data_IF_494532202845
#
_entry.id   IF_494532202845
#
_cell.length_a   1.000
_cell.length_b   1.000
_cell.length_c   1.000
_cell.angle_alpha   90.00
_cell.angle_beta   90.00
_cell.angle_gamma   90.00
#
_symmetry.space_group_name_H-M   'P 1'
#
loop_
_entity.id
_entity.type
_entity.pdbx_description
1 polymer ?
#
# COMPACT_ATOMS: atom_id res chain seq x y z
N UNK A 1 27.37 9.10 -12.91
CA UNK A 1 25.59 10.22 -13.18
C UNK A 1 24.43 8.81 -13.57
N UNK A 2 23.57 9.08 -12.55
CA UNK A 2 22.40 7.81 -12.48
C UNK A 2 21.35 8.17 -13.71
N UNK A 3 20.83 7.90 -14.78
CA UNK A 3 20.20 8.18 -15.73
C UNK A 3 18.93 7.82 -15.27
N UNK A 4 18.03 8.61 -14.42
CA UNK A 4 16.81 8.84 -14.25
C UNK A 4 15.70 9.01 -15.46
N UNK A 5 14.40 8.14 -15.26
CA UNK A 5 13.42 8.35 -16.06
C UNK A 5 11.66 8.36 -15.40
N UNK A 6 10.94 8.79 -15.59
CA UNK A 6 10.04 8.99 -14.95
C UNK A 6 9.38 7.94 -15.20
N UNK A 7 8.92 7.02 -13.52
CA UNK A 7 8.43 5.94 -13.30
C UNK A 7 7.21 5.56 -13.97
N UNK A 8 6.45 4.31 -14.51
CA UNK A 8 5.52 4.45 -15.42
C UNK A 8 5.17 2.80 -15.38
N UNK A 9 4.36 2.38 -16.03
CA UNK A 9 3.55 1.19 -16.33
C UNK A 9 4.54 -0.30 -16.73
N UNK A 10 5.75 0.25 -16.91
CA UNK A 10 6.36 -1.15 -17.09
C UNK A 10 7.54 -1.05 -16.45
N UNK A 11 7.39 0.06 -16.08
CA UNK A 11 9.10 -0.16 -14.58
C UNK A 11 8.02 -0.51 -13.38
N UNK A 12 6.72 -0.47 -13.47
CA UNK A 12 6.17 -1.16 -12.26
C UNK A 12 6.36 -2.63 -12.19
N UNK A 13 5.63 -3.41 -13.46
CA UNK A 13 6.24 -4.64 -13.75
C UNK A 13 7.33 -4.94 -13.93
N UNK A 14 9.00 -4.60 -14.41
CA UNK A 14 10.42 -4.53 -14.07
C UNK A 14 10.29 -4.59 -12.80
N UNK A 15 10.01 -3.25 -12.01
CA UNK A 15 10.14 -3.21 -10.45
C UNK A 15 10.09 -4.67 -9.66
N UNK A 16 9.04 -5.22 -10.40
CA UNK A 16 8.55 -6.67 -9.43
C UNK A 16 10.06 -7.57 -9.54
N UNK A 17 10.32 -7.99 -10.15
CA UNK A 17 12.30 -8.65 -10.30
C UNK A 17 13.10 -8.24 -9.43
N UNK A 18 13.29 -6.81 -9.05
CA UNK A 18 14.05 -6.41 -7.76
C UNK A 18 13.30 -6.48 -6.01
N UNK A 19 11.99 -6.55 -6.19
CA UNK A 19 11.73 -6.42 -4.95
C UNK A 19 11.31 -7.80 -4.60
N UNK A 20 10.89 -8.76 -5.48
CA UNK A 20 10.03 -10.15 -5.69
C UNK A 20 11.13 -11.16 -4.69
N UNK A 21 10.74 -12.05 -3.79
CA UNK A 21 11.92 -12.79 -3.11
C UNK A 21 12.40 -12.13 -1.66
N UNK A 22 12.54 -10.65 -1.60
CA UNK A 22 12.93 -9.95 -0.64
C UNK A 22 12.50 -9.80 0.41
N UNK A 23 11.41 -10.10 0.95
CA UNK A 23 10.55 -9.76 2.08
C UNK A 23 10.50 -8.18 2.19
N UNK A 24 10.29 -7.64 1.61
CA UNK A 24 9.18 -6.42 2.07
C UNK A 24 8.63 -6.06 2.50
N UNK A 25 8.53 -6.10 3.51
CA UNK A 25 7.32 -5.66 4.22
C UNK A 25 6.22 -4.30 3.90
N UNK A 26 7.00 -3.09 3.85
CA UNK A 26 6.45 -2.18 3.90
C UNK A 26 5.43 -2.17 2.61
N UNK A 27 4.73 -1.42 2.45
CA UNK A 27 3.56 -0.95 0.72
C UNK A 27 4.87 -0.88 -0.05
N UNK A 28 5.35 0.45 0.60
CA UNK A 28 6.20 1.22 -0.37
C UNK A 28 7.31 0.34 -1.29
N UNK A 29 7.66 -0.72 -1.21
CA UNK A 29 8.19 -1.78 -2.01
C UNK A 29 7.40 -2.38 -2.88
N UNK A 30 6.13 -2.43 -2.91
CA UNK A 30 4.95 -2.63 -3.77
C UNK A 30 4.96 -1.98 -5.16
N UNK A 31 5.68 -2.14 -6.39
CA UNK A 31 5.34 -1.75 -7.50
C UNK A 31 3.83 -0.87 -7.54
N UNK A 32 3.07 -1.60 -7.53
CA UNK A 32 1.41 -1.06 -7.31
C UNK A 32 1.11 0.57 -6.82
N UNK A 33 1.97 0.08 -5.42
CA UNK A 33 2.04 1.03 -4.87
C UNK A 33 2.36 2.74 -5.05
N UNK A 34 3.87 2.48 -5.71
CA UNK A 34 4.40 3.09 -6.45
C UNK A 34 3.76 3.60 -7.85
N UNK A 35 2.71 2.95 -8.33
CA UNK A 35 1.96 3.48 -9.60
C UNK A 35 1.03 4.09 -9.28
N UNK A 36 0.08 3.43 -7.86
CA UNK A 36 -1.02 4.45 -7.57
C UNK A 36 -0.44 5.68 -7.18
N UNK A 37 0.69 6.09 -6.02
CA UNK A 37 0.85 7.27 -5.75
C UNK A 37 1.88 7.84 -7.05
N UNK A 38 2.19 7.70 -8.28
CA UNK A 38 3.25 8.54 -9.19
C UNK A 38 2.52 9.61 -9.38
N UNK A 39 1.84 10.44 -9.37
CA UNK A 39 1.15 11.51 -9.53
C UNK A 39 1.64 12.26 -8.36
N UNK A 40 1.37 12.26 -7.29
CA UNK A 40 1.83 12.72 -5.90
C UNK A 40 3.09 12.81 -5.52
N UNK A 41 3.68 11.46 -5.67
CA UNK A 41 5.26 11.37 -5.22
C UNK A 41 6.03 11.85 -6.53
N UNK A 42 5.77 11.96 -7.77
CA UNK A 42 6.42 11.71 -8.79
C UNK A 42 8.10 10.85 -8.74
N UNK A 43 7.80 9.87 -8.93
CA UNK A 43 8.80 8.52 -9.07
C UNK A 43 9.40 8.96 -9.88
N UNK A 44 10.98 8.68 -9.51
CA UNK A 44 11.80 8.42 -10.78
C UNK A 44 12.55 7.12 -10.83
N UNK A 45 13.04 6.37 -11.73
CA UNK A 45 13.63 5.02 -11.68
C UNK A 45 14.95 5.01 -12.33
N UNK A 46 15.87 4.09 -12.12
CA UNK A 46 17.14 3.99 -13.49
C UNK A 46 17.59 2.73 -12.81
N UNK A 47 18.25 2.18 -13.83
CA UNK A 47 19.06 0.93 -14.01
C UNK A 47 19.87 0.82 -14.57
N UNK A 48 20.73 0.01 -14.05
CA UNK A 48 22.27 -0.39 -14.06
C UNK A 48 22.27 -2.05 -13.68
N UNK A 49 23.48 -2.41 -14.59
CA UNK A 49 23.74 -3.91 -14.37
C UNK A 49 23.58 -4.59 -13.16
N UNK A 50 23.67 -4.14 -12.17
CA UNK A 50 23.58 -4.29 -10.82
C UNK A 50 22.74 -3.79 -9.84
N UNK A 51 21.71 -3.03 -10.08
CA UNK A 51 21.27 -2.11 -9.24
C UNK A 51 19.92 -1.62 -9.84
N UNK A 52 18.49 -1.29 -9.54
CA UNK A 52 17.62 -0.60 -9.60
C UNK A 52 17.55 0.78 -8.36
N UNK A 53 17.66 1.77 -8.82
CA UNK A 53 17.40 2.89 -7.91
C UNK A 53 16.37 3.34 -8.36
N UNK A 54 15.89 4.55 -7.11
CA UNK A 54 14.65 5.08 -7.45
C UNK A 54 14.69 6.27 -6.49
N UNK A 55 14.35 7.37 -6.71
CA UNK A 55 13.73 8.47 -6.49
C UNK A 55 12.30 8.83 -6.05
N UNK A 56 12.18 10.37 -5.32
CA UNK A 56 10.62 10.02 -5.12
C UNK A 56 11.00 11.87 -4.75
N UNK A 57 9.59 12.65 -4.87
CA UNK A 57 9.49 13.89 -4.50
C UNK A 57 8.73 13.59 -3.23
N UNK A 58 8.66 14.08 -1.93
CA UNK A 58 8.07 13.78 -0.80
C UNK A 58 7.93 15.36 -0.46
N UNK A 59 6.65 15.45 -0.34
CA UNK A 59 6.21 16.67 0.38
C UNK A 59 6.67 17.42 1.54
N UNK A 60 7.47 18.62 1.62
CA UNK A 60 7.81 19.33 2.75
C UNK A 60 9.15 18.81 2.73
N UNK A 61 9.75 17.56 2.01
CA UNK A 61 11.43 16.74 2.32
C UNK A 61 12.07 17.49 1.19
N UNK A 62 11.35 17.22 0.16
CA UNK A 62 12.14 17.06 -1.44
C UNK A 62 12.59 15.84 -1.52
N UNK A 63 13.85 15.70 -2.27
CA UNK A 63 14.37 14.15 -3.17
C UNK A 63 14.41 13.55 -2.02
N UNK A 64 13.69 12.01 -2.33
CA UNK A 64 13.86 10.75 -1.30
C UNK A 64 14.45 9.88 -2.27
N UNK A 65 15.58 9.18 -1.97
CA UNK A 65 15.89 7.97 -2.85
C UNK A 65 15.21 6.61 -1.66
N UNK A 66 15.13 5.50 -2.59
CA UNK A 66 15.29 4.45 -1.90
C UNK A 66 16.52 3.57 -1.59
N UNK A 67 16.44 2.70 -0.48
CA UNK A 67 17.88 2.40 -0.98
C UNK A 67 17.92 1.45 -2.32
N UNK A 68 19.54 0.79 -2.26
CA UNK A 68 19.46 0.60 -3.82
C UNK A 68 19.12 -0.81 -3.97
N UNK A 69 18.11 -1.37 -5.05
CA UNK A 69 17.41 -2.34 -5.24
C UNK A 69 18.33 -3.23 -5.94
N UNK A 70 18.77 -4.41 -5.57
CA UNK A 70 19.78 -5.53 -6.33
C UNK A 70 20.09 -6.53 -5.77
N UNK A 71 21.42 -7.33 -6.23
CA UNK A 71 22.04 -8.51 -5.94
C UNK A 71 23.24 -8.19 -4.84
N UNK A 72 24.03 -6.83 -5.26
CA UNK A 72 25.56 -6.72 -4.66
C UNK A 72 24.85 -6.09 -3.83
N UNK A 73 26.12 -5.60 -3.19
CA UNK A 73 26.43 -4.74 -1.94
C UNK A 73 26.35 -3.39 -1.89
N UNK A 74 25.00 -3.18 -0.70
CA UNK A 74 24.13 -2.18 -1.01
C UNK A 74 24.89 -1.07 -0.93
N UNK A 75 26.26 -0.53 -0.08
CA UNK A 75 26.99 0.11 -0.32
C UNK A 75 27.26 0.84 -1.79
N UNK A 76 27.57 0.21 -2.59
CA UNK A 76 27.99 0.51 -3.76
C UNK A 76 27.28 0.98 -4.48
N UNK A 77 26.18 1.03 -4.21
CA UNK A 77 24.91 1.25 -5.34
C UNK A 77 24.52 2.56 -3.93
N UNK A 78 24.94 2.92 -2.68
CA UNK A 78 24.91 3.95 -2.01
C UNK A 78 25.65 4.91 -2.71
N UNK A 79 27.04 4.41 -3.18
CA UNK A 79 28.16 5.37 -3.23
C UNK A 79 27.51 6.48 -4.59
N UNK A 80 27.02 5.62 -5.62
CA UNK A 80 26.57 6.17 -6.89
C UNK A 80 25.52 7.20 -6.50
N UNK A 81 24.42 6.72 -5.94
CA UNK A 81 23.45 7.32 -5.28
C UNK A 81 23.99 8.86 -4.79
N UNK A 82 25.02 8.84 -3.73
CA UNK A 82 25.76 9.68 -2.97
C UNK A 82 26.59 10.64 -4.24
N UNK A 83 27.05 10.13 -5.06
CA UNK A 83 27.61 10.69 -6.40
C UNK A 83 26.60 11.83 -7.37
N UNK A 84 25.77 10.69 -7.65
CA UNK A 84 24.24 11.47 -8.41
C UNK A 84 23.88 12.64 -7.41
N UNK A 85 23.69 12.45 -6.19
CA UNK A 85 22.74 13.35 -5.62
C UNK A 85 23.79 14.81 -5.30
N UNK A 86 25.67 14.89 -4.99
CA UNK A 86 26.15 15.80 -5.07
C UNK A 86 26.34 16.79 -6.05
N UNK A 87 26.50 15.89 -7.59
CA UNK A 87 26.64 16.01 -8.74
C UNK A 87 25.68 17.15 -9.05
N UNK A 88 24.00 17.10 -8.72
CA UNK A 88 22.36 17.72 -8.22
C UNK A 88 22.77 18.91 -7.33
N UNK A 89 23.46 18.53 -6.41
CA UNK A 89 23.23 19.77 -5.43
C UNK A 89 22.01 19.38 -4.34
N UNK A 90 21.89 17.89 -4.23
CA UNK A 90 20.79 17.51 -3.55
C UNK A 90 21.20 16.89 -2.00
N UNK A 91 20.53 16.85 -0.74
CA UNK A 91 20.81 16.09 -0.01
C UNK A 91 20.41 14.72 0.21
N UNK A 92 21.48 13.99 0.45
CA UNK A 92 20.70 12.18 0.12
C UNK A 92 20.21 11.96 2.00
N UNK A 93 19.24 11.56 1.52
CA UNK A 93 17.91 11.04 2.14
C UNK A 93 17.40 9.98 1.35
N UNK A 94 17.55 8.95 2.58
CA UNK A 94 16.90 7.31 2.10
C UNK A 94 15.51 7.26 2.80
N UNK A 95 14.59 6.52 1.71
CA UNK A 95 13.48 6.09 2.49
C UNK A 95 12.68 5.47 1.28
N UNK A 96 11.46 4.42 1.83
CA UNK A 96 11.45 3.69 2.68
C UNK A 96 13.33 3.03 3.32
N UNK A 97 13.68 2.97 4.55
CA UNK A 97 14.16 1.78 4.86
C UNK A 97 13.77 1.35 5.85
N UNK A 98 13.62 -0.29 5.55
CA UNK A 98 13.17 -1.37 7.01
C UNK A 98 14.09 -1.49 8.38
N UNK A 99 13.27 -2.04 9.01
CA UNK A 99 14.13 -2.14 10.11
C UNK A 99 15.04 -3.26 10.28
N UNK A 100 15.02 -4.46 9.29
CA UNK A 100 15.91 -4.64 8.75
C UNK A 100 17.41 -4.49 8.22
N UNK A 101 17.34 -2.73 7.86
CA UNK A 101 18.22 -2.25 7.01
C UNK A 101 19.29 -1.51 7.91
N UNK A 102 18.32 -1.13 8.46
CA UNK A 102 19.16 -0.54 9.91
C UNK A 102 20.28 -0.40 10.43
N UNK A 103 20.68 -1.54 10.70
CA UNK A 103 22.22 -1.77 11.40
C UNK A 103 23.34 -1.09 10.12
N UNK A 104 22.96 -1.69 8.70
CA UNK A 104 23.75 -1.29 7.68
C UNK A 104 23.77 0.05 7.23
N UNK A 105 23.01 0.79 7.74
CA UNK A 105 22.84 2.23 7.57
C UNK A 105 23.55 2.53 8.81
N UNK A 106 23.24 2.18 9.84
CA UNK A 106 24.20 2.96 11.25
C UNK A 106 25.87 2.44 10.78
N UNK A 107 25.92 1.33 10.22
CA UNK A 107 27.29 1.54 9.77
C UNK A 107 27.87 2.19 8.82
N UNK A 108 27.16 2.62 7.91
CA UNK A 108 27.59 3.64 6.63
C UNK A 108 27.29 5.26 7.25
N UNK A 109 27.23 5.30 8.22
CA UNK A 109 27.15 6.75 9.37
C UNK A 109 25.84 7.38 8.66
N UNK A 110 25.03 6.73 8.54
CA UNK A 110 23.16 7.13 8.99
C UNK A 110 22.77 7.44 9.79
N UNK A 111 22.20 8.59 10.02
CA UNK A 111 21.27 8.94 11.64
C UNK A 111 19.92 8.01 10.86
N UNK A 112 18.94 7.54 11.83
CA UNK A 112 17.90 7.09 11.42
C UNK A 112 16.47 8.26 11.97
N UNK A 113 15.56 8.18 11.28
CA UNK A 113 14.27 8.91 12.14
C UNK A 113 13.46 7.93 11.69
N UNK A 114 12.26 7.17 12.66
CA UNK A 114 11.63 6.93 12.95
C UNK A 114 10.29 7.59 12.38
N UNK A 115 9.68 7.30 11.67
CA UNK A 115 8.04 7.77 10.96
C UNK A 115 7.26 7.00 10.86
N UNK A 116 6.75 7.30 12.35
CA UNK A 116 5.78 5.87 13.06
C UNK A 116 4.28 6.46 11.74
N UNK A 117 3.87 7.48 11.58
CA UNK A 117 3.12 7.48 10.78
C UNK A 117 2.59 7.00 9.03
N UNK A 118 4.30 6.50 8.98
CA UNK A 118 3.89 5.49 7.76
C UNK A 118 4.60 4.17 7.36
N UNK A 119 4.33 3.29 9.13
CA UNK A 119 4.15 2.16 9.31
C UNK A 119 3.21 1.80 8.97
N UNK A 120 3.05 0.28 8.48
CA UNK A 120 2.30 -0.73 7.69
C UNK A 120 1.61 -1.83 8.88
N UNK A 121 0.30 -2.01 8.90
CA UNK A 121 -0.75 -3.11 10.09
C UNK A 121 -0.17 -4.02 9.24
N UNK A 122 -0.03 -5.05 9.54
CA UNK A 122 0.45 -6.36 9.13
C UNK A 122 -0.62 -7.47 9.60
N UNK A 123 -1.36 -8.05 9.37
CA UNK A 123 -2.06 -9.26 10.12
C UNK A 123 -1.77 -10.55 9.27
N UNK A 124 -2.24 -11.54 9.97
CA UNK A 124 -2.02 -12.56 9.61
C UNK A 124 -3.51 -12.98 8.65
N UNK A 125 -3.72 -13.44 7.50
CA UNK A 125 -4.84 -13.72 6.84
C UNK A 125 -5.62 -14.37 7.20
N UNK A 126 -5.54 -15.65 7.75
CA UNK A 126 -6.62 -16.79 8.57
C UNK A 126 -6.66 -16.21 9.87
N UNK A 127 -5.91 -15.23 10.65
CA UNK A 127 -7.01 -14.24 11.94
C UNK A 127 -7.85 -13.31 11.25
N UNK A 128 -7.52 -12.56 10.20
CA UNK A 128 -8.17 -11.32 9.78
C UNK A 128 -9.63 -11.78 9.06
N UNK A 129 -9.38 -12.95 8.27
CA UNK A 129 -10.56 -13.69 7.95
C UNK A 129 -11.33 -14.70 9.00
N UNK A 130 -11.35 -14.08 10.56
CA UNK A 130 -12.00 -14.82 11.45
C UNK A 130 -12.57 -13.68 12.24
N UNK A 131 -12.99 -12.25 11.45
CA UNK A 131 -13.24 -11.17 12.20
C UNK A 131 -14.52 -11.51 13.29
N UNK A 132 -15.56 -12.22 12.36
CA UNK A 132 -16.72 -12.36 12.93
C UNK A 132 -16.54 -13.00 14.32
N UNK A 133 -15.28 -13.62 14.32
CA UNK A 133 -15.07 -13.62 16.18
C UNK A 133 -14.47 -13.09 17.38
N UNK A 134 -13.88 -12.05 16.46
CA UNK A 134 -12.95 -10.74 17.24
C UNK A 134 -14.11 -10.05 17.92
N UNK A 135 -13.39 -9.87 19.77
CA UNK A 135 -14.90 -9.18 20.43
C UNK A 135 -15.26 -7.91 20.02
N UNK A 136 -14.37 -7.38 18.94
CA UNK A 136 -14.39 -5.81 18.89
C UNK A 136 -15.01 -5.63 17.71
N UNK A 137 -15.13 -6.55 16.91
CA UNK A 137 -16.19 -6.31 15.44
C UNK A 137 -16.79 -7.04 15.16
N UNK A 138 -16.91 -8.19 15.69
CA UNK A 138 -18.39 -9.51 15.54
C UNK A 138 -19.34 -8.65 15.59
N UNK A 139 -20.20 -7.98 16.77
CA UNK A 139 -21.66 -7.39 16.81
C UNK A 139 -21.80 -6.54 15.58
N UNK A 140 -20.78 -5.52 15.26
CA UNK A 140 -20.69 -4.80 13.48
C UNK A 140 -21.20 -5.87 12.52
N UNK A 141 -19.99 -6.72 12.24
CA UNK A 141 -20.17 -7.65 11.12
C UNK A 141 -21.85 -8.50 11.18
N UNK A 142 -22.38 -9.05 12.48
CA UNK A 142 -23.67 -9.84 12.38
C UNK A 142 -24.31 -8.65 12.47
N UNK A 143 -24.22 -7.63 12.25
CA UNK A 143 -25.59 -6.41 12.38
C UNK A 143 -25.70 -6.53 10.92
N UNK A 144 -24.68 -6.21 10.03
CA UNK A 144 -24.54 -5.91 8.50
C UNK A 144 -25.03 -7.38 8.18
N UNK A 145 -25.03 -8.22 8.51
CA UNK A 145 -25.36 -9.70 7.62
C UNK A 145 -26.76 -9.92 8.06
N UNK A 146 -27.16 -9.42 9.11
CA UNK A 146 -28.69 -9.56 10.10
C UNK A 146 -29.59 -8.59 8.85
N UNK A 147 -28.93 -7.60 8.58
CA UNK A 147 -29.84 -6.75 7.63
C UNK A 147 -29.90 -6.43 6.41
N UNK A 148 -28.95 -7.20 6.01
CA UNK A 148 -28.31 -7.08 4.55
C UNK A 148 -28.30 -8.56 4.30
N UNK A 149 -29.47 -9.44 4.67
CA UNK A 149 -29.65 -11.14 4.50
C UNK A 149 -29.10 -11.28 2.96
N UNK A 150 -29.24 -10.55 1.86
CA UNK A 150 -28.91 -10.71 0.30
C UNK A 150 -27.16 -10.54 0.12
N UNK A 151 -26.88 -9.41 0.84
CA UNK A 151 -25.45 -8.99 0.55
C UNK A 151 -24.67 -10.02 0.40
N UNK A 152 -24.22 -10.52 -0.45
CA UNK A 152 -22.98 -11.34 -0.54
C UNK A 152 -21.81 -10.67 -1.44
N UNK A 153 -20.47 -11.04 -1.37
CA UNK A 153 -19.31 -10.90 -1.92
C UNK A 153 -18.40 -11.45 -3.53
N UNK A 154 -18.04 -10.97 -4.05
CA UNK A 154 -17.32 -11.68 -5.37
C UNK A 154 -16.28 -10.88 -5.87
N UNK A 155 -15.90 -11.60 -6.78
CA UNK A 155 -14.65 -11.11 -7.31
C UNK A 155 -15.30 -10.34 -8.62
N UNK A 156 -15.56 -9.15 -8.49
CA UNK A 156 -15.50 -8.35 -9.73
C UNK A 156 -14.42 -8.53 -11.41
N UNK A 157 -15.79 -8.74 -12.54
CA UNK A 157 -15.44 -8.73 -13.55
C UNK A 157 -15.09 -7.57 -14.41
N UNK A 158 -14.83 -7.63 -15.47
CA UNK A 158 -14.56 -6.40 -16.24
C UNK A 158 -15.70 -5.86 -16.53
N UNK A 159 -16.97 -6.17 -16.91
CA UNK A 159 -18.03 -5.52 -16.98
C UNK A 159 -18.68 -4.60 -15.68
N UNK A 160 -18.23 -4.98 -14.75
CA UNK A 160 -18.33 -4.27 -13.33
C UNK A 160 -17.51 -3.45 -13.18
N UNK A 161 -16.56 -2.73 -14.27
CA UNK A 161 -15.78 -1.81 -13.71
C UNK A 161 -16.54 -0.25 -13.55
N UNK A 162 -17.14 0.08 -14.80
CA UNK A 162 -17.85 1.52 -14.86
C UNK A 162 -18.77 1.56 -13.62
N UNK A 163 -19.34 0.56 -12.81
CA UNK A 163 -20.24 0.53 -11.71
C UNK A 163 -19.52 0.71 -10.47
N UNK A 164 -18.04 0.01 -10.23
CA UNK A 164 -16.96 0.11 -9.51
C UNK A 164 -16.38 1.56 -9.25
N UNK A 165 -15.87 2.18 -10.79
CA UNK A 165 -16.11 3.37 -10.35
C UNK A 165 -16.52 4.50 -10.34
N UNK A 166 -18.04 4.33 -10.44
CA UNK A 166 -19.20 5.30 -10.04
C UNK A 166 -19.31 5.24 -8.39
N UNK A 167 -19.31 4.07 -8.04
CA UNK A 167 -19.06 3.72 -6.23
C UNK A 167 -17.59 4.48 -5.75
N UNK A 168 -17.09 4.62 -6.58
CA UNK A 168 -15.88 4.99 -5.91
C UNK A 168 -16.09 6.81 -5.60
N UNK A 169 -16.51 7.07 -7.00
CA UNK A 169 -16.57 8.89 -7.04
C UNK A 169 -17.87 9.31 -6.19
N UNK A 170 -18.85 8.31 -6.23
CA UNK A 170 -20.03 8.42 -5.06
C UNK A 170 -19.54 8.93 -3.66
N UNK A 171 -19.05 7.45 -3.22
CA UNK A 171 -18.32 7.55 -2.37
C UNK A 171 -17.75 8.78 -1.91
N UNK A 172 -16.40 9.14 -2.56
CA UNK A 172 -15.78 9.92 -2.36
C UNK A 172 -16.57 11.53 -2.38
N UNK A 173 -17.14 11.61 -3.03
CA UNK A 173 -18.43 12.77 -3.21
C UNK A 173 -19.48 13.15 -1.72
N UNK A 174 -19.79 11.49 -1.26
CA UNK A 174 -21.02 11.58 -0.50
C UNK A 174 -20.09 11.27 1.26
N UNK A 175 -19.47 10.66 1.31
CA UNK A 175 -18.76 10.50 2.61
C UNK A 175 -17.48 10.75 2.91
N UNK A 176 -17.77 12.61 2.44
CA UNK A 176 -16.47 13.01 2.55
C UNK A 176 -16.33 13.75 4.27
N UNK A 177 -16.70 12.83 5.46
CA UNK A 177 -16.15 13.35 6.77
C UNK A 177 -14.43 12.56 6.59
N UNK A 178 -13.67 12.45 5.84
CA UNK A 178 -12.68 11.94 5.68
C UNK A 178 -12.30 13.24 5.04
N UNK A 179 -11.39 14.32 5.98
CA UNK A 179 -11.22 15.45 4.91
C UNK A 179 -9.33 15.57 4.58
N UNK A 180 -8.73 14.01 4.46
CA UNK A 180 -7.15 13.65 3.88
C UNK A 180 -7.55 13.88 2.48
N UNK A 181 -6.91 14.76 2.30
CA UNK A 181 -6.60 15.22 0.77
C UNK A 181 -5.57 14.26 -0.19
N UNK A 182 -4.64 13.47 0.63
CA UNK A 182 -4.14 12.26 0.36
C UNK A 182 -4.89 11.07 -0.14
N UNK A 183 -5.95 10.76 0.88
CA UNK A 183 -6.63 9.78 0.38
C UNK A 183 -7.69 9.83 -0.86
N UNK A 184 -7.63 11.28 -1.04
CA UNK A 184 -8.78 11.51 -2.07
C UNK A 184 -7.49 11.64 -3.68
N UNK A 185 -6.68 11.93 -2.97
CA UNK A 185 -5.62 11.76 -4.13
C UNK A 185 -5.16 10.25 -4.53
N UNK A 186 -5.36 9.18 -3.53
CA UNK A 186 -5.51 7.92 -3.81
C UNK A 186 -6.69 7.25 -4.85
N UNK A 187 -8.14 8.17 -4.40
CA UNK A 187 -8.77 7.31 -4.93
C UNK A 187 -9.02 8.03 -6.74
N UNK A 188 -8.34 8.84 -7.17
CA UNK A 188 -8.19 9.22 -8.00
C UNK A 188 -7.00 8.44 -9.39
N UNK A 189 -6.04 8.13 -8.53
CA UNK A 189 -5.01 7.44 -9.04
C UNK A 189 -5.71 5.82 -8.92
N UNK A 190 -6.48 5.83 -8.00
CA UNK A 190 -7.21 4.18 -8.16
C UNK A 190 -7.81 3.65 -9.69
N UNK A 191 -8.24 4.96 -9.75
CA UNK A 191 -9.24 5.00 -11.77
C UNK A 191 -8.19 4.40 -12.54
N UNK A 192 -7.26 4.81 -12.71
CA UNK A 192 -6.18 4.68 -13.35
C UNK A 192 -5.33 3.23 -13.25
N UNK A 193 -5.41 2.62 -11.88
CA UNK A 193 -5.10 1.23 -11.62
C UNK A 193 -5.93 0.46 -12.33
N UNK A 194 -7.64 0.67 -11.89
CA UNK A 194 -8.34 0.07 -12.73
C UNK A 194 -8.45 -0.28 -14.14
N UNK A 195 -8.09 0.36 -15.04
CA UNK A 195 -7.58 0.31 -16.68
C UNK A 195 -6.61 -0.62 -16.50
N UNK A 196 -5.57 -1.22 -15.92
CA UNK A 196 -4.68 -1.91 -15.74
C UNK A 196 -4.85 -3.40 -14.54
N UNK A 197 -5.82 -3.45 -14.42
CA UNK A 197 -6.56 -4.43 -13.14
C UNK A 197 -5.93 -5.89 -13.86
N UNK A 198 -5.82 -6.39 -14.80
CA UNK A 198 -5.54 -7.67 -15.49
C UNK A 198 -4.03 -7.31 -15.58
N UNK A 199 -3.50 -6.66 -15.55
CA UNK A 199 -2.06 -6.68 -16.32
C UNK A 199 -1.34 -6.82 -15.43
N UNK A 200 -2.05 -6.00 -14.23
CA UNK A 200 -1.05 -6.33 -12.77
C UNK A 200 -1.44 -7.01 -11.91
N UNK A 201 -2.60 -8.09 -12.37
CA UNK A 201 -2.83 -9.70 -11.75
C UNK A 201 -3.67 -9.13 -10.76
N UNK A 202 -4.43 -7.81 -10.52
CA UNK A 202 -4.88 -7.41 -9.01
C UNK A 202 -6.20 -8.35 -8.71
N UNK A 203 -6.63 -8.01 -8.23
CA UNK A 203 -7.98 -9.41 -7.32
C UNK A 203 -8.75 -8.07 -6.90
N UNK A 204 -9.81 -7.63 -7.66
CA UNK A 204 -11.19 -6.82 -7.09
C UNK A 204 -12.13 -7.60 -6.88
N UNK A 205 -12.61 -6.75 -5.27
CA UNK A 205 -13.97 -7.72 -4.68
C UNK A 205 -14.66 -6.56 -4.61
N UNK A 206 -16.10 -7.31 -5.00
CA UNK A 206 -17.44 -6.32 -4.68
C UNK A 206 -18.27 -6.91 -3.77
N UNK A 207 -18.84 -6.16 -2.37
CA UNK A 207 -19.24 -6.72 -1.46
C UNK A 207 -20.72 -5.66 -1.76
N UNK A 208 -21.79 -6.10 -2.48
CA UNK A 208 -23.10 -6.18 -3.19
C UNK A 208 -24.18 -6.97 -2.83
N UNK A 209 -25.64 -6.71 -3.01
CA UNK A 209 -26.76 -7.36 -3.30
C UNK A 209 -27.21 -6.85 -4.98
N UNK A 210 -28.83 -7.21 -5.04
CA UNK A 210 -29.58 -7.17 -6.57
C UNK A 210 -29.54 -5.60 -6.83
N UNK A 211 -29.74 -4.70 -5.86
CA UNK A 211 -29.89 -3.58 -5.88
C UNK A 211 -28.83 -2.25 -5.93
N UNK A 212 -28.01 -2.75 -4.48
CA UNK A 212 -26.81 -1.80 -3.90
C UNK A 212 -25.25 -2.65 -3.95
N UNK A 213 -24.70 -1.55 -4.09
CA UNK A 213 -23.02 -2.09 -3.60
C UNK A 213 -22.45 -1.01 -2.34
N UNK A 214 -21.95 -2.42 -1.37
CA UNK A 214 -22.01 -1.77 -0.01
C UNK A 214 -20.77 -1.54 0.33
N UNK A 215 -19.47 -2.32 -0.82
CA UNK A 215 -18.25 -1.96 -0.63
C UNK A 215 -17.63 -2.24 -1.49
N UNK A 216 -16.37 -2.08 -2.14
CA UNK A 216 -15.11 -2.32 -2.47
C UNK A 216 -13.88 -2.45 -2.12
N UNK A 217 -13.00 -3.64 -2.27
CA UNK A 217 -11.70 -3.79 -2.08
C UNK A 217 -10.86 -3.85 -3.66
N UNK A 218 -9.44 -3.30 -3.56
CA UNK A 218 -8.61 -3.98 -4.43
C UNK A 218 -7.53 -4.46 -4.02
N UNK A 219 -7.05 -5.83 -4.09
CA UNK A 219 -5.58 -6.80 -3.62
C UNK A 219 -4.47 -6.60 -4.42
N UNK A 220 -3.83 -6.49 -4.32
CA UNK A 220 -2.16 -6.90 -4.68
C UNK A 220 -1.39 -7.94 -4.31
N UNK A 221 -0.43 -8.98 -5.20
CA UNK A 221 0.55 -9.74 -4.24
C UNK A 221 1.69 -9.80 -4.69
N UNK A 222 2.56 -9.72 -3.50
CA UNK A 222 3.99 -9.82 -3.50
C UNK A 222 4.61 -10.54 -2.70
N UNK A 223 5.48 -11.62 -3.07
CA UNK A 223 5.48 -12.88 -1.87
C UNK A 223 4.30 -13.64 -1.41
N UNK A 224 4.48 -13.57 -0.11
CA UNK A 224 3.58 -14.05 0.40
C UNK A 224 2.56 -13.27 1.15
N UNK A 225 2.97 -12.14 0.69
CA UNK A 225 1.59 -10.85 1.04
C UNK A 225 1.21 -10.63 0.23
N UNK A 226 -0.25 -10.04 0.95
CA UNK A 226 -1.46 -9.38 0.12
C UNK A 226 -1.68 -8.11 0.72
N UNK A 227 -1.78 -7.29 -0.35
CA UNK A 227 -1.75 -5.51 0.15
C UNK A 227 -3.19 -5.02 -0.15
N UNK A 228 -3.26 -4.61 0.96
CA UNK A 228 -4.93 -4.06 0.56
C UNK A 228 -5.01 -2.63 -0.21
N UNK A 229 -4.74 -2.43 -1.27
CA UNK A 229 -4.50 -1.24 -2.03
C UNK A 229 -5.30 -0.23 -2.04
N UNK A 230 -6.76 -0.62 -2.27
CA UNK A 230 -8.52 0.08 -1.65
C UNK A 230 -8.93 -1.27 -0.97
N UNK A 231 -10.24 -0.48 0.11
CA UNK A 231 -10.69 -0.96 1.13
C UNK A 231 -12.00 -0.04 1.16
N UNK A 232 -13.09 0.04 0.47
CA UNK A 232 -13.66 1.18 1.28
C UNK A 232 -14.98 0.38 0.88
N UNK A 233 -16.44 1.05 1.73
CA UNK A 233 -17.42 0.46 2.32
C UNK A 233 -18.27 1.73 2.66
N UNK A 234 -19.72 1.77 2.15
CA UNK A 234 -20.43 2.83 2.81
C UNK A 234 -20.46 2.90 4.24
N UNK A 235 -20.32 4.34 4.84
CA UNK A 235 -20.24 4.42 6.43
C UNK A 235 -21.71 4.19 6.73
N UNK A 236 -22.92 4.74 6.19
CA UNK A 236 -24.08 4.37 7.04
C UNK A 236 -24.67 2.80 6.62
N UNK A 237 -23.26 2.39 6.24
CA UNK A 237 -24.04 0.62 6.57
C UNK A 237 -22.84 0.03 7.58
N UNK A 238 -23.03 -0.02 8.89
CA UNK A 238 -22.36 -0.48 10.30
C UNK A 238 -21.92 -1.77 9.94
N UNK A 239 -20.54 -2.14 10.01
CA UNK A 239 -19.93 -3.57 9.63
C UNK A 239 -19.43 -4.03 8.24
N UNK A 240 -19.99 -3.07 7.18
CA UNK A 240 -19.52 -3.44 5.65
C UNK A 240 -18.40 -3.38 5.56
N UNK A 241 -17.96 -2.56 6.01
CA UNK A 241 -16.02 -2.49 6.11
C UNK A 241 -15.41 -3.32 6.83
N UNK A 242 -16.18 -4.37 8.14
CA UNK A 242 -15.27 -5.24 8.82
C UNK A 242 -15.47 -6.32 8.09
N UNK A 243 -16.63 -6.50 7.15
CA UNK A 243 -17.26 -7.63 6.44
C UNK A 243 -16.38 -7.70 5.58
N UNK A 244 -16.34 -6.60 4.85
CA UNK A 244 -15.05 -6.49 3.52
C UNK A 244 -13.60 -6.85 3.44
N UNK A 245 -13.30 -6.13 4.99
CA UNK A 245 -12.02 -6.81 5.62
C UNK A 245 -11.80 -8.40 5.52
N UNK A 246 -12.84 -9.13 6.06
CA UNK A 246 -13.14 -10.67 6.50
C UNK A 246 -12.82 -10.97 5.05
N UNK A 247 -13.74 -10.46 4.36
CA UNK A 247 -14.24 -11.77 3.11
C UNK A 247 -12.07 -11.38 2.28
N UNK A 248 -11.80 -10.06 2.07
CA UNK A 248 -10.56 -9.75 1.46
C UNK A 248 -9.45 -10.75 2.15
N UNK A 249 -9.39 -10.63 3.51
CA UNK A 249 -8.77 -11.78 3.84
C UNK A 249 -8.72 -13.25 3.63
N UNK A 250 -10.06 -13.40 3.69
CA UNK A 250 -10.33 -14.91 3.33
C UNK A 250 -9.62 -15.27 1.75
N UNK A 251 -10.01 -14.40 1.21
CA UNK A 251 -9.71 -14.83 -0.38
C UNK A 251 -8.01 -14.68 -0.34
N UNK A 252 -7.75 -13.63 0.16
CA UNK A 252 -6.16 -13.78 0.22
C UNK A 252 -5.45 -14.87 1.13
N UNK A 253 -6.03 -15.28 2.13
CA UNK A 253 -5.31 -16.98 2.35
C UNK A 253 -5.37 -17.85 1.84
N UNK A 254 -5.89 -17.99 0.17
CA UNK A 254 -5.57 -18.46 -0.70
C UNK A 254 -4.20 -18.60 -1.16
N UNK A 255 -3.67 -17.71 -1.33
CA UNK A 255 -2.46 -17.21 -1.75
C UNK A 255 -1.26 -16.70 -0.96
N UNK A 256 -1.36 -15.74 0.05
CA UNK A 256 -0.72 -15.05 0.80
C UNK A 256 -0.78 -15.66 2.63
N UNK A 257 0.47 -15.50 3.65
CA UNK A 257 0.23 -15.70 4.55
C UNK A 257 -0.28 -14.55 5.14
N UNK A 258 0.09 -13.70 4.99
CA UNK A 258 0.04 -11.83 5.60
C UNK A 258 -0.80 -11.16 4.80
N UNK A 259 -1.33 -10.25 5.17
CA UNK A 259 -2.05 -8.86 4.85
C UNK A 259 -1.37 -7.97 5.05
N UNK A 260 -1.34 -6.62 4.47
CA UNK A 260 -1.16 -5.46 4.65
C UNK A 260 -2.37 -4.75 3.97
N UNK A 261 -2.74 -3.90 5.64
CA UNK A 261 -3.81 -2.82 5.08
C UNK A 261 -3.12 -1.31 5.08
N UNK A 262 -2.14 -1.24 4.50
CA UNK A 262 -1.09 -0.45 4.55
C UNK A 262 -0.86 0.77 6.16
N UNK A 263 -0.92 2.24 5.73
CA UNK A 263 -1.16 3.05 6.43
C UNK A 263 -1.81 3.87 7.19
N UNK A 264 -1.91 3.93 8.53
CA UNK A 264 -3.07 5.09 9.06
C UNK A 264 -3.16 6.14 9.00
N UNK A 265 -2.22 6.29 7.91
CA UNK A 265 -2.26 8.07 7.70
C UNK A 265 -1.89 9.35 9.10
N UNK A 266 -1.36 9.07 10.13
CA UNK A 266 -1.92 9.68 11.78
C UNK A 266 -3.14 9.72 11.64
N UNK A 267 -4.13 8.89 11.35
CA UNK A 267 -5.50 9.63 11.71
C UNK A 267 -6.04 8.48 13.19
N UNK A 268 -6.04 9.04 14.35
CA UNK A 268 -5.86 8.64 15.46
C UNK A 268 -7.61 7.67 15.46
N UNK A 269 -8.45 7.76 14.71
CA UNK A 269 -9.49 7.18 14.27
C UNK A 269 -9.29 5.92 13.69
N UNK A 270 -8.18 5.89 12.73
CA UNK A 270 -8.17 4.34 11.82
C UNK A 270 -7.50 3.79 12.49
N UNK A 271 -5.92 4.58 12.99
CA UNK A 271 -4.86 3.69 13.97
C UNK A 271 -6.23 2.77 14.78
N UNK A 272 -7.02 3.42 15.59
CA UNK A 272 -7.46 2.87 16.67
C UNK A 272 -8.40 1.38 16.29
N UNK A 273 -9.39 1.56 15.19
CA UNK A 273 -9.81 0.64 13.93
C UNK A 273 -8.54 -0.64 13.82
N UNK A 274 -7.58 -0.22 13.18
CA UNK A 274 -6.98 -1.20 13.03
C UNK A 274 -5.98 -2.35 14.45
N UNK A 275 -5.89 -1.14 15.72
CA UNK A 275 -5.80 -2.05 16.37
C UNK A 275 -6.76 -2.61 17.01
N UNK A 276 -7.73 -2.38 16.60
CA UNK A 276 -8.89 -3.25 17.37
C UNK A 276 -8.84 -4.61 16.60
N UNK A 277 -8.67 -4.88 15.63
CA UNK A 277 -8.35 -6.06 14.40
C UNK A 277 -7.29 -6.81 15.18
N UNK A 278 -6.12 -6.39 15.46
CA UNK A 278 -4.96 -7.32 16.64
C UNK A 278 -4.17 -7.70 15.16
N UNK A 279 -3.48 -6.65 14.73
CA UNK A 279 -2.44 -6.83 13.64
C UNK A 279 -1.59 -7.66 14.32
N UNK A 280 -0.66 -8.76 13.59
CA UNK A 280 0.43 -9.30 13.50
C UNK A 280 1.19 -8.74 14.09
N UNK A 281 2.06 -7.46 13.29
CA UNK A 281 2.87 -6.57 13.71
C UNK A 281 2.74 -4.88 12.68
N UNK A 282 3.53 -4.47 13.49
CA UNK A 282 3.35 -2.97 13.02
C UNK A 282 5.01 -3.00 12.06
N UNK A 283 4.97 -3.02 10.42
CA UNK A 283 6.28 -2.60 10.61
C UNK A 283 7.08 -1.27 10.20
N UNK A 284 7.88 -0.96 10.51
CA UNK A 284 8.23 0.56 10.90
C UNK A 284 8.84 1.00 9.85
N UNK A 285 8.82 2.21 9.26
CA UNK A 285 9.07 3.10 8.54
C UNK A 285 10.30 4.07 9.08
N UNK A 286 11.42 3.85 8.20
CA UNK A 286 12.37 4.82 8.80
C UNK A 286 13.06 5.88 7.69
N UNK A 287 13.34 7.09 7.72
CA UNK A 287 14.12 7.64 6.62
C UNK A 287 15.54 7.86 7.29
N UNK A 288 16.50 8.41 5.98
CA UNK A 288 18.13 8.37 7.06
C UNK A 288 17.84 9.88 7.12
N UNK A 289 19.03 10.62 7.52
CA UNK A 289 19.06 11.82 7.43
C UNK A 289 21.13 11.67 7.77
N UNK A 290 21.81 12.85 7.08
CA UNK A 290 23.35 12.82 7.58
C UNK A 290 23.26 14.11 8.28
N UNK A 291 24.43 13.93 9.50
CA UNK A 291 25.07 14.88 9.97
C UNK A 291 25.87 15.75 9.56
#
# INVERSE_FOLDING_TARGET
>A
MINFHKFGFLDAKKLKNYVENKNYWLNRYNPIWLFIWKDLYRPEIAYDNDFCYIRYLEPNIGIVYYPPLGEKRIEDGIKKIQADATEHGYDVIFGPVSEASIMKFNELKYNMLDNEKYGNYIYLCDNLSQLNKNKAVKGKIKAFIKNHPNAYYRKAKKEDFPKMLEFIENWRTTQSTFKDKLFFDKLASIKVLMEHLYEFNLYPIMLEDEDKIYGISIISYLDNMAYLNLCIALMDEPGAYEYLVETSAKESALKAKYINLEEDYNDDKLKKEFEELKPYTKEKFYRTFRL
#
